data_IF_505246715139
#
_entry.id   IF_505246715139
#
_cell.length_a   1.000
_cell.length_b   1.000
_cell.length_c   1.000
_cell.angle_alpha   90.00
_cell.angle_beta   90.00
_cell.angle_gamma   90.00
#
_symmetry.space_group_name_H-M   'P 1'
#
loop_
_entity.id
_entity.type
_entity.pdbx_description
1 polymer ?
#
# COMPACT_ATOMS: atom_id res chain seq x y z
N UNK A 1 3.93 5.57 -12.00
CA UNK A 1 2.94 5.00 -10.40
C UNK A 1 3.71 5.02 -9.23
N UNK A 2 2.66 5.05 -8.45
CA UNK A 2 2.67 5.86 -7.48
C UNK A 2 3.46 4.68 -6.04
N UNK A 3 4.44 4.35 -5.08
CA UNK A 3 4.49 3.74 -4.25
C UNK A 3 3.60 3.71 -3.35
N UNK A 4 3.05 3.05 -2.18
CA UNK A 4 2.21 3.70 -1.34
C UNK A 4 2.46 2.18 0.11
N UNK A 5 2.03 2.52 1.67
CA UNK A 5 1.79 1.85 2.15
C UNK A 5 0.64 0.99 2.38
N UNK A 6 -0.55 1.64 1.89
CA UNK A 6 -1.58 1.27 2.03
C UNK A 6 -2.46 1.58 0.16
N UNK A 7 -2.90 0.51 -0.05
CA UNK A 7 -3.59 0.58 -1.41
C UNK A 7 -4.86 1.00 -1.63
N UNK A 8 -5.35 1.83 -2.17
CA UNK A 8 -6.45 2.41 -2.23
C UNK A 8 -7.53 2.84 -3.65
N UNK A 9 -8.21 2.44 -3.74
CA UNK A 9 -8.90 2.69 -5.51
C UNK A 9 -9.53 3.98 -5.41
N UNK A 10 -9.21 5.17 -6.52
CA UNK A 10 -9.69 6.49 -6.15
C UNK A 10 -11.07 6.19 -6.92
N UNK A 11 -10.91 5.75 -7.85
CA UNK A 11 -12.14 5.19 -9.11
C UNK A 11 -12.76 3.88 -9.19
N UNK A 12 -13.67 4.13 -10.07
CA UNK A 12 -14.65 2.67 -10.94
C UNK A 12 -13.60 2.00 -11.58
N UNK A 13 -12.55 2.41 -12.34
CA UNK A 13 -11.83 1.71 -13.64
C UNK A 13 -10.46 1.22 -12.46
N UNK A 14 -10.64 1.57 -11.54
CA UNK A 14 -8.97 1.16 -10.43
C UNK A 14 -9.44 -0.27 -9.81
N UNK A 15 -8.39 -1.15 -10.33
CA UNK A 15 -8.75 -2.77 -10.21
C UNK A 15 -7.29 -3.24 -9.40
N UNK A 16 -7.20 -4.23 -8.16
CA UNK A 16 -6.02 -4.33 -7.38
C UNK A 16 -6.27 -5.75 -7.99
N UNK A 17 -4.45 -5.59 -8.47
CA UNK A 17 -3.79 -6.77 -9.44
C UNK A 17 -2.59 -7.04 -8.56
N UNK A 18 -2.38 -8.71 -8.21
CA UNK A 18 -0.82 -9.16 -8.12
C UNK A 18 -0.22 -9.66 -8.71
N UNK A 19 0.59 -9.07 -8.68
CA UNK A 19 1.91 -9.79 -9.59
C UNK A 19 2.72 -10.48 -8.71
N UNK A 20 3.39 -11.59 -8.44
CA UNK A 20 4.03 -12.61 -7.78
C UNK A 20 3.75 -11.78 -6.03
N UNK A 21 4.90 -11.40 -5.76
CA UNK A 21 4.66 -11.04 -4.24
C UNK A 21 4.23 -9.96 -3.97
N UNK A 22 3.95 -8.85 -5.22
CA UNK A 22 3.54 -7.46 -4.88
C UNK A 22 1.98 -7.38 -5.59
N UNK A 23 1.78 -6.23 -4.79
CA UNK A 23 -0.23 -5.51 -4.60
C UNK A 23 0.04 -4.46 -5.32
N UNK A 24 -0.82 -4.11 -6.33
CA UNK A 24 -0.80 -3.05 -7.42
C UNK A 24 -2.15 -2.48 -7.55
N UNK A 25 -2.48 -1.15 -7.38
CA UNK A 25 -3.25 -0.57 -8.11
C UNK A 25 -3.43 -0.56 -8.93
N UNK A 26 -3.85 -0.85 -10.40
CA UNK A 26 -3.94 -0.60 -11.97
C UNK A 26 -5.82 0.32 -12.64
N UNK A 27 -5.04 1.13 -13.07
CA UNK A 27 -6.53 1.97 -13.52
C UNK A 27 -5.87 1.55 -15.39
N UNK A 28 -7.10 1.80 -16.02
CA UNK A 28 -7.24 2.03 -17.29
C UNK A 28 -7.31 3.21 -17.82
N UNK A 29 -7.71 3.90 -17.31
CA UNK A 29 -8.36 5.26 -17.54
C UNK A 29 -7.47 6.06 -17.66
N UNK A 30 -6.68 6.40 -15.99
CA UNK A 30 -5.84 7.57 -15.59
C UNK A 30 -4.67 7.00 -15.16
N UNK A 31 -3.45 7.00 -15.94
CA UNK A 31 -2.10 6.82 -14.79
C UNK A 31 -1.79 7.47 -13.70
N UNK A 32 -2.37 8.52 -12.85
CA UNK A 32 -1.87 8.40 -11.95
C UNK A 32 -1.91 7.97 -10.75
N UNK A 33 -3.42 7.14 -10.92
CA UNK A 33 -4.19 6.48 -10.15
C UNK A 33 -3.28 5.35 -9.92
N UNK A 34 -2.54 4.58 -10.73
CA UNK A 34 -1.40 3.53 -11.02
C UNK A 34 -0.57 3.66 -9.21
N UNK A 35 -0.71 2.53 -8.65
CA UNK A 35 -0.24 2.39 -6.96
C UNK A 35 0.10 1.08 -7.28
N UNK A 36 1.96 0.76 -6.36
CA UNK A 36 2.53 -0.38 -5.67
C UNK A 36 2.31 -0.42 -4.35
N UNK A 37 2.08 -1.21 -3.80
CA UNK A 37 1.99 -1.60 -2.22
C UNK A 37 4.27 -1.74 -1.80
N UNK A 38 4.23 -0.29 -1.27
CA UNK A 38 5.71 -0.71 -0.88
C UNK A 38 5.77 -1.68 -0.04
N UNK A 39 7.22 -2.30 0.31
CA UNK A 39 7.76 -3.30 1.24
C UNK A 39 8.22 -1.68 2.53
N UNK A 40 7.62 -1.71 3.68
CA UNK A 40 7.49 -1.45 5.02
C UNK A 40 9.05 -1.63 5.06
N UNK A 41 10.40 -0.84 5.06
CA UNK A 41 11.24 -0.81 5.77
C UNK A 41 11.08 -1.61 7.23
N UNK A 42 11.63 -2.86 7.74
CA UNK A 42 11.46 -3.66 9.12
C UNK A 42 11.61 -2.60 9.98
N UNK A 43 12.25 -0.88 9.54
CA UNK A 43 12.03 -0.23 10.73
C UNK A 43 10.53 0.71 11.70
N UNK A 44 9.98 0.79 10.64
CA UNK A 44 8.90 1.44 10.70
C UNK A 44 7.68 0.07 11.78
N UNK A 45 7.54 -0.71 11.43
CA UNK A 45 6.74 -1.94 12.30
C UNK A 45 7.38 -1.87 13.74
N UNK A 46 8.44 -1.94 14.36
CA UNK A 46 9.21 -2.07 14.92
C UNK A 46 9.01 -0.90 16.03
N UNK A 47 8.65 0.39 15.73
CA UNK A 47 8.89 1.76 16.26
C UNK A 47 6.73 1.54 17.07
N UNK A 48 5.87 0.84 15.92
CA UNK A 48 4.67 0.85 16.11
C UNK A 48 4.49 0.12 17.39
N UNK A 49 5.17 -1.14 17.25
CA UNK A 49 5.02 -2.57 18.06
C UNK A 49 4.97 -2.60 19.03
N UNK A 50 6.18 -1.43 19.49
CA UNK A 50 7.23 -1.70 20.43
C UNK A 50 6.39 -0.84 22.00
N UNK A 51 5.52 0.31 20.75
CA UNK A 51 4.87 1.70 21.76
C UNK A 51 3.25 0.83 22.23
N UNK A 52 2.71 -0.33 22.21
CA UNK A 52 1.39 -0.54 22.11
C UNK A 52 1.56 -1.22 23.40
N UNK A 53 2.26 -1.58 24.45
CA UNK A 53 2.20 -1.86 26.07
C UNK A 53 1.93 -1.18 27.00
N UNK A 54 2.07 0.24 26.83
CA UNK A 54 1.27 1.45 27.79
C UNK A 54 -0.03 1.61 27.77
N UNK A 55 -0.77 0.97 27.62
CA UNK A 55 -2.03 1.13 28.26
C UNK A 55 -2.80 0.05 28.96
N UNK A 56 -2.22 0.04 29.97
CA UNK A 56 -3.07 -0.89 31.47
C UNK A 56 -2.78 0.36 32.60
#
# INVERSE_FOLDING_TARGET
MRHVSALKKLCRFCQTIRRGKNVFVYCKVNARHKQKQGWVSSYYYCYYLNNSKTLI
#
